data_IF_173218019666
#
_entry.id   IF_173218019666
#
_cell.length_a   1.000
_cell.length_b   1.000
_cell.length_c   1.000
_cell.angle_alpha   90.00
_cell.angle_beta   90.00
_cell.angle_gamma   90.00
#
_symmetry.space_group_name_H-M   'P 1'
#
loop_
_entity.id
_entity.type
_entity.pdbx_description
1 polymer ?
#
# COMPACT_ATOMS: atom_id res chain seq x y z
N UNK A 1 20.30 10.45 -1.86
CA UNK A 1 18.55 10.00 -1.35
C UNK A 1 18.54 9.64 0.03
N UNK A 2 18.37 9.58 1.27
CA UNK A 2 17.92 8.80 2.57
C UNK A 2 16.76 9.25 2.56
N UNK A 3 15.87 7.82 2.94
CA UNK A 3 14.28 7.84 3.47
C UNK A 3 14.60 8.73 4.60
N UNK A 4 13.30 9.39 4.61
CA UNK A 4 12.93 10.16 6.11
C UNK A 4 12.62 9.10 7.12
N UNK A 5 11.98 7.87 6.73
CA UNK A 5 10.83 6.98 7.66
C UNK A 5 11.17 5.75 6.58
N UNK A 6 11.12 4.64 7.51
CA UNK A 6 11.70 3.07 6.67
C UNK A 6 10.68 2.27 7.38
N UNK A 7 9.71 1.52 6.68
CA UNK A 7 8.20 1.12 6.67
C UNK A 7 8.71 -0.63 6.54
N UNK A 8 8.44 -1.43 7.28
CA UNK A 8 8.63 -2.71 7.14
C UNK A 8 7.58 -3.43 6.94
N UNK A 9 7.52 -4.16 5.94
CA UNK A 9 6.11 -5.25 5.72
C UNK A 9 6.41 -6.35 5.22
N UNK A 10 5.84 -7.53 4.79
CA UNK A 10 5.61 -8.96 4.34
C UNK A 10 4.68 -8.61 3.22
N UNK A 11 3.92 -7.89 2.63
CA UNK A 11 3.41 -7.95 1.70
C UNK A 11 3.18 -6.29 1.16
N UNK A 12 3.10 -6.35 -0.45
CA UNK A 12 2.92 -4.95 -0.83
C UNK A 12 1.79 -5.05 -1.55
N UNK A 13 0.94 -3.98 -1.73
CA UNK A 13 -0.42 -4.13 -2.88
C UNK A 13 -0.22 -4.87 -3.91
N UNK A 14 -0.52 -5.46 -4.88
CA UNK A 14 0.07 -6.06 -6.30
C UNK A 14 -1.38 -6.22 -6.95
N UNK A 15 -1.34 -5.88 -8.48
CA UNK A 15 -2.30 -6.36 -9.08
C UNK A 15 -2.50 -8.05 -9.35
N UNK A 16 -3.06 -8.32 -9.61
CA UNK A 16 -3.32 -9.89 -10.31
C UNK A 16 -1.91 -10.51 -11.23
N UNK A 17 -1.92 -9.65 -12.13
CA UNK A 17 -0.30 -9.75 -12.31
C UNK A 17 1.08 -9.12 -12.16
N UNK A 18 0.89 -9.04 -10.49
CA UNK A 18 2.08 -8.99 -9.52
C UNK A 18 2.79 -7.58 -9.53
N UNK A 19 2.14 -6.40 -10.47
CA UNK A 19 2.48 -5.51 -10.20
C UNK A 19 2.31 -4.61 -9.52
N UNK A 20 3.64 -3.68 -8.79
CA UNK A 20 3.12 -2.91 -7.33
C UNK A 20 2.39 -2.01 -7.74
N UNK A 21 0.80 -1.19 -6.76
CA UNK A 21 0.46 -0.45 -7.01
C UNK A 21 0.97 0.80 -6.12
N UNK A 22 1.75 1.02 -6.89
CA UNK A 22 2.60 2.49 -5.60
C UNK A 22 2.23 3.61 -5.59
N UNK A 23 0.69 3.67 -5.96
CA UNK A 23 -0.03 4.84 -5.79
C UNK A 23 -0.95 4.80 -4.57
N UNK A 24 -1.17 3.36 -3.96
CA UNK A 24 -1.86 2.78 -2.53
C UNK A 24 -0.87 3.37 -1.10
N UNK A 25 0.72 2.85 -2.11
CA UNK A 25 1.60 3.09 -1.13
C UNK A 25 1.67 4.94 -1.02
N UNK A 26 1.17 5.62 -2.06
CA UNK A 26 1.35 6.96 -1.53
C UNK A 26 0.64 7.67 -0.86
N UNK A 27 -1.21 6.60 -1.27
CA UNK A 27 -1.80 7.41 -0.32
C UNK A 27 -2.17 7.11 1.38
N UNK A 28 -1.51 5.71 1.35
CA UNK A 28 -1.11 5.42 2.72
C UNK A 28 -0.10 6.37 3.46
N UNK A 29 1.01 6.72 2.72
CA UNK A 29 2.24 7.38 3.14
C UNK A 29 1.36 8.33 3.61
N UNK A 30 0.87 9.18 2.88
CA UNK A 30 -0.11 10.60 3.33
C UNK A 30 -1.31 10.82 4.04
N UNK A 31 -1.88 9.36 4.92
CA UNK A 31 -2.70 9.09 5.33
C UNK A 31 -4.40 9.59 4.69
N UNK A 32 -4.02 9.17 3.33
CA UNK A 32 -5.47 9.39 2.50
C UNK A 32 -6.27 8.22 2.38
N UNK A 33 -7.67 8.80 2.26
CA UNK A 33 -8.22 7.34 1.60
C UNK A 33 -7.83 6.85 0.82
N UNK A 34 -8.24 5.60 0.03
CA UNK A 34 -7.70 5.12 -1.17
C UNK A 34 -8.47 5.72 -1.95
N UNK A 35 -8.36 6.53 -2.87
CA UNK A 35 -8.74 7.07 -4.52
C UNK A 35 -8.47 6.42 -5.85
N UNK A 36 -9.75 5.78 -6.42
CA UNK A 36 -9.58 5.27 -7.63
C UNK A 36 -9.77 3.87 -7.63
N UNK A 37 -9.46 2.93 -8.57
CA UNK A 37 -9.83 1.87 -9.36
C UNK A 37 -9.05 0.85 -8.05
N UNK A 38 -9.47 -0.01 -7.56
CA UNK A 38 -8.42 -1.04 -7.05
C UNK A 38 -8.75 -2.69 -7.79
N UNK A 39 -9.57 -3.08 -8.30
CA UNK A 39 -10.49 -3.96 -8.82
C UNK A 39 -9.36 -4.91 -9.32
N UNK A 40 -8.36 -4.95 -9.64
CA UNK A 40 -7.38 -5.54 -10.45
C UNK A 40 -6.27 -6.03 -9.17
N UNK A 41 -6.80 -5.59 -7.83
CA UNK A 41 -5.26 -5.81 -6.59
C UNK A 41 -5.67 -7.61 -6.54
N UNK A 42 -4.31 -7.94 -6.26
CA UNK A 42 -4.89 -9.52 -5.55
C UNK A 42 -5.42 -9.63 -4.39
N UNK A 43 -4.81 -8.93 -3.23
CA UNK A 43 -5.05 -9.04 -2.23
C UNK A 43 -5.62 -7.91 -1.33
N UNK A 44 -6.81 -7.47 -1.06
CA UNK A 44 -6.90 -6.51 -0.55
C UNK A 44 -6.72 -6.22 1.13
N UNK A 45 -6.70 -7.14 1.88
CA UNK A 45 -6.07 -7.34 3.43
C UNK A 45 -4.78 -6.75 3.56
N UNK A 46 -4.01 -6.57 2.50
CA UNK A 46 -2.61 -6.04 2.58
C UNK A 46 -3.24 -4.08 2.64
N UNK A 47 -3.76 -4.26 2.49
CA UNK A 47 -4.34 -2.33 2.32
C UNK A 47 -4.69 -2.01 4.10
N UNK A 48 -5.56 -2.77 4.65
CA UNK A 48 -5.70 -3.19 5.86
C UNK A 48 -4.45 -3.01 6.70
N UNK A 49 -3.77 -4.14 6.89
CA UNK A 49 -2.27 -4.36 7.44
C UNK A 49 -0.93 -3.46 7.37
N UNK A 50 -1.32 -2.73 6.28
CA UNK A 50 -0.37 -1.68 6.03
C UNK A 50 -0.49 -0.39 6.49
N UNK A 51 -2.35 -0.28 7.00
CA UNK A 51 -2.62 1.17 7.72
C UNK A 51 -2.80 0.65 9.27
N UNK A 52 -2.75 -0.10 9.59
CA UNK A 52 -2.65 -0.57 10.81
C UNK A 52 -1.37 -0.67 11.37
N UNK A 53 -0.28 -0.58 10.87
CA UNK A 53 1.12 -0.32 11.47
C UNK A 53 1.43 0.64 11.84
N UNK A 54 0.85 1.51 12.52
CA UNK A 54 0.58 3.12 12.92
C UNK A 54 1.13 2.68 14.48
N UNK A 55 0.48 1.93 14.99
CA UNK A 55 1.17 1.50 16.44
C UNK A 55 2.03 1.13 17.05
#
# INVERSE_FOLDING_TARGET
ARPDDLRFTDALPKTRSGKIMRRLLRDIAAGKETAGDTTTLEDYSVLARLREEEE
#
